data_IF_229318407305
#
_entry.id   IF_229318407305
#
_cell.length_a   1.000
_cell.length_b   1.000
_cell.length_c   1.000
_cell.angle_alpha   90.00
_cell.angle_beta   90.00
_cell.angle_gamma   90.00
#
_symmetry.space_group_name_H-M   'P 1'
#
loop_
_entity.id
_entity.type
_entity.pdbx_description
1 polymer ?
#
# COMPACT_ATOMS: atom_id res chain seq x y z
N UNK A 1 -7.79 13.79 -13.21
CA UNK A 1 -6.87 13.80 -14.32
C UNK A 1 -5.68 13.19 -14.91
N UNK A 2 -5.45 11.77 -15.08
CA UNK A 2 -4.12 11.31 -14.95
C UNK A 2 -3.56 11.37 -16.15
N UNK A 3 -4.29 11.33 -17.86
CA UNK A 3 -3.63 11.26 -18.76
C UNK A 3 -3.01 13.23 -18.93
N UNK A 4 -4.05 13.96 -19.01
CA UNK A 4 -3.43 15.49 -18.36
C UNK A 4 -2.29 15.50 -17.84
N UNK A 5 -2.55 14.73 -16.74
CA UNK A 5 -0.54 15.09 -15.93
C UNK A 5 0.30 14.20 -16.58
N UNK A 6 -0.19 13.22 -17.30
CA UNK A 6 1.16 12.34 -17.83
C UNK A 6 1.26 13.55 -19.54
N UNK A 7 0.48 14.11 -20.01
CA UNK A 7 0.50 14.24 -21.25
C UNK A 7 1.56 16.06 -20.96
N UNK A 8 1.62 16.60 -20.00
CA UNK A 8 1.80 17.36 -18.99
C UNK A 8 3.48 17.58 -18.79
N UNK A 9 3.55 16.34 -18.41
CA UNK A 9 4.75 15.45 -18.00
C UNK A 9 5.90 15.02 -18.90
N UNK A 10 5.14 14.46 -20.17
CA UNK A 10 5.93 14.59 -21.31
C UNK A 10 6.34 15.26 -21.57
N UNK A 11 5.37 16.42 -21.66
CA UNK A 11 5.93 17.85 -22.69
C UNK A 11 6.90 18.72 -21.91
N UNK A 12 6.96 17.97 -20.54
CA UNK A 12 8.37 19.11 -19.63
C UNK A 12 9.57 17.89 -19.81
N UNK A 13 9.27 16.76 -20.32
CA UNK A 13 10.66 15.74 -21.06
C UNK A 13 11.22 14.66 -20.19
N UNK A 14 9.89 13.91 -19.43
CA UNK A 14 9.47 13.12 -18.73
C UNK A 14 9.09 12.04 -19.70
N UNK A 15 9.78 10.81 -19.60
CA UNK A 15 9.50 9.64 -21.14
C UNK A 15 8.48 8.58 -19.94
N UNK A 16 7.56 7.45 -20.77
CA UNK A 16 6.75 6.74 -20.60
C UNK A 16 7.72 5.28 -20.64
N UNK A 17 7.98 4.49 -19.88
CA UNK A 17 8.79 3.25 -19.72
C UNK A 17 7.63 2.41 -19.30
N UNK A 18 7.70 1.56 -20.09
CA UNK A 18 6.96 0.17 -19.75
C UNK A 18 7.51 -0.17 -18.76
N UNK A 19 7.46 -0.47 -17.43
CA UNK A 19 7.78 -1.34 -16.60
C UNK A 19 6.81 -1.85 -15.96
N UNK A 20 6.81 -3.20 -15.48
CA UNK A 20 6.20 -4.02 -14.55
C UNK A 20 6.07 -3.02 -13.32
N UNK A 21 5.22 -2.05 -13.44
CA UNK A 21 5.35 -0.63 -12.08
C UNK A 21 4.08 -0.85 -11.59
N UNK A 22 3.61 -1.04 -9.76
CA UNK A 22 2.24 -0.94 -9.50
C UNK A 22 1.38 0.43 -9.85
N UNK A 23 2.40 1.40 -10.08
CA UNK A 23 1.26 2.28 -11.16
C UNK A 23 1.05 2.14 -12.48
N UNK A 24 -0.33 3.04 -12.54
CA UNK A 24 -0.89 2.48 -14.28
C UNK A 24 0.46 3.23 -14.92
N UNK A 25 0.43 4.39 -14.70
CA UNK A 25 1.69 4.88 -15.25
C UNK A 25 2.84 4.84 -14.98
N UNK A 26 3.96 4.60 -15.35
CA UNK A 26 5.75 5.21 -14.69
C UNK A 26 6.65 6.14 -15.79
N UNK A 27 6.84 6.95 -15.29
CA UNK A 27 7.67 7.83 -16.01
C UNK A 27 9.37 7.96 -15.66
N UNK A 28 10.10 8.10 -16.78
CA UNK A 28 11.63 8.65 -16.28
C UNK A 28 11.51 10.35 -16.43
N UNK A 29 12.18 10.34 -15.18
CA UNK A 29 12.42 11.81 -14.77
C UNK A 29 13.44 12.11 -16.20
N UNK A 30 13.23 13.45 -16.74
CA UNK A 30 14.81 13.79 -17.31
C UNK A 30 16.49 13.43 -16.77
N UNK A 31 15.75 13.56 -14.88
CA UNK A 31 17.55 13.22 -14.78
C UNK A 31 18.12 11.87 -14.34
N UNK A 32 16.53 10.70 -15.03
CA UNK A 32 17.05 9.07 -15.20
C UNK A 32 16.16 8.85 -13.98
N UNK A 33 15.45 9.10 -12.83
CA UNK A 33 14.75 8.89 -11.93
C UNK A 33 12.96 8.20 -11.79
N UNK A 34 12.79 7.11 -11.89
CA UNK A 34 11.47 6.39 -11.82
C UNK A 34 10.45 7.09 -10.97
N UNK A 35 9.42 7.86 -11.77
CA UNK A 35 8.10 8.23 -11.23
C UNK A 35 7.00 7.54 -11.55
N UNK A 36 6.46 6.94 -10.57
CA UNK A 36 5.14 6.05 -10.52
C UNK A 36 3.93 7.18 -10.39
N UNK A 37 3.02 7.16 -11.52
CA UNK A 37 1.96 7.73 -11.53
C UNK A 37 0.54 7.26 -10.70
N UNK A 38 -0.03 7.35 -9.94
CA UNK A 38 -1.50 6.56 -9.32
C UNK A 38 -2.59 7.46 -9.31
N UNK A 39 -3.56 7.24 -9.97
CA UNK A 39 -4.20 8.43 -10.08
C UNK A 39 -5.53 7.49 -8.54
N UNK A 40 -5.45 6.57 -7.76
CA UNK A 40 -5.34 5.85 -6.48
C UNK A 40 -4.24 5.23 -6.21
N UNK A 41 -4.55 5.43 -5.34
CA UNK A 41 -3.40 4.01 -3.96
C UNK A 41 -3.34 2.87 -4.09
N UNK A 42 -4.96 2.27 -4.48
CA UNK A 42 -5.07 1.26 -4.07
C UNK A 42 -6.37 0.74 -5.07
N UNK A 43 -6.11 -0.41 -6.22
CA UNK A 43 -6.96 -0.72 -7.07
C UNK A 43 -8.31 -1.51 -6.84
N UNK A 44 -9.07 -1.32 -7.20
CA UNK A 44 -10.40 -2.13 -7.02
C UNK A 44 -10.85 -1.99 -5.47
N UNK A 45 -10.98 -0.35 -5.02
CA UNK A 45 -11.31 -0.28 -3.69
C UNK A 45 -10.64 -1.69 -2.46
N UNK A 46 -9.80 -1.70 -2.95
CA UNK A 46 -8.90 -3.17 -2.10
C UNK A 46 -9.03 -2.38 -0.62
N UNK A 47 -8.76 -1.15 -0.41
CA UNK A 47 -8.41 -0.40 1.11
C UNK A 47 -9.02 1.18 0.81
N UNK A 48 -9.28 1.65 1.88
CA UNK A 48 -9.69 3.07 1.83
C UNK A 48 -8.56 4.00 2.50
N UNK A 49 -8.17 4.92 1.10
CA UNK A 49 -7.12 5.81 1.15
C UNK A 49 -7.48 6.50 0.00
N UNK A 50 -8.76 7.30 0.07
CA UNK A 50 -9.09 8.13 -0.90
C UNK A 50 -8.39 9.39 -1.36
N UNK A 51 -7.82 9.71 -2.59
CA UNK A 51 -6.68 10.33 -3.25
C UNK A 51 -6.65 11.93 -2.35
N UNK A 52 -8.62 12.39 -2.08
CA UNK A 52 -8.39 13.86 -1.62
C UNK A 52 -8.13 13.98 -0.45
N UNK A 53 -8.54 12.79 0.74
CA UNK A 53 -8.25 12.82 1.76
C UNK A 53 -6.78 12.65 2.11
N UNK A 54 -5.94 11.75 1.45
CA UNK A 54 -4.50 12.07 1.53
C UNK A 54 -4.43 13.32 1.42
N UNK A 55 -4.51 13.97 0.24
CA UNK A 55 -4.06 15.27 0.24
C UNK A 55 -4.59 16.51 1.14
N UNK A 56 -5.86 16.19 1.66
CA UNK A 56 -6.23 16.95 3.03
C UNK A 56 -5.61 16.97 4.20
N UNK A 57 -4.80 15.99 4.23
CA UNK A 57 -3.90 15.56 5.64
C UNK A 57 -2.61 15.82 5.15
N UNK A 58 -2.21 16.06 4.04
CA UNK A 58 -0.67 16.52 3.73
C UNK A 58 -0.17 17.57 4.13
N UNK A 59 0.83 17.71 4.35
CA UNK A 59 1.56 19.02 4.29
C UNK A 59 2.13 19.83 3.59
N UNK A 60 2.52 20.91 3.43
CA UNK A 60 3.17 21.67 2.43
C UNK A 60 4.66 21.92 2.79
N UNK A 61 5.63 21.59 1.89
CA UNK A 61 7.26 21.69 1.78
C UNK A 61 7.32 22.40 1.02
N UNK A 62 8.14 23.71 1.37
CA UNK A 62 9.41 24.11 0.11
C UNK A 62 10.66 24.12 0.31
N UNK A 63 10.73 23.45 1.51
CA UNK A 63 12.32 22.97 1.53
C UNK A 63 12.49 21.74 1.22
N UNK A 64 11.73 20.82 0.24
CA UNK A 64 12.19 19.66 0.05
C UNK A 64 13.29 19.59 -1.62
N UNK A 65 12.49 20.00 -2.19
CA UNK A 65 12.67 20.68 -3.54
C UNK A 65 12.70 21.82 -4.03
N UNK A 66 13.13 22.83 -3.77
CA UNK A 66 12.91 24.41 -3.65
C UNK A 66 11.25 25.11 -4.29
N UNK A 67 10.35 23.66 -4.30
CA UNK A 67 9.45 24.46 -4.67
C UNK A 67 7.97 23.72 -3.86
N UNK A 68 6.79 24.22 -3.62
CA UNK A 68 5.91 23.81 -2.86
C UNK A 68 5.37 22.55 -3.18
N UNK A 69 5.75 21.49 -2.32
CA UNK A 69 5.05 20.08 -2.37
C UNK A 69 4.18 19.53 -1.35
N UNK A 70 3.43 18.56 -1.83
CA UNK A 70 2.52 18.15 -0.64
C UNK A 70 3.09 17.02 0.09
N UNK A 71 3.43 17.19 0.93
CA UNK A 71 4.00 15.98 1.95
C UNK A 71 2.75 14.38 2.52
N UNK A 72 2.49 13.59 2.25
CA UNK A 72 1.92 12.78 2.74
C UNK A 72 1.85 12.54 4.61
N UNK A 73 0.71 12.79 5.44
CA UNK A 73 1.06 12.60 6.57
C UNK A 73 1.53 11.05 6.74
N UNK A 74 2.67 11.25 7.96
CA UNK A 74 3.26 9.91 7.99
C UNK A 74 2.26 8.24 8.43
N UNK A 75 1.41 8.75 9.06
CA UNK A 75 0.54 7.70 8.96
C UNK A 75 -0.31 7.07 7.88
N UNK A 76 -0.67 8.23 6.61
CA UNK A 76 -0.93 7.79 5.27
C UNK A 76 -0.22 6.55 4.34
N UNK A 77 1.19 7.52 4.78
CA UNK A 77 2.58 6.72 4.45
C UNK A 77 2.61 5.38 4.75
N UNK A 78 2.27 5.36 6.21
CA UNK A 78 2.77 3.69 6.80
C UNK A 78 1.74 2.93 6.38
N UNK A 79 0.33 3.23 5.98
CA UNK A 79 -0.90 2.54 5.53
C UNK A 79 -0.58 2.07 4.19
N UNK A 80 0.08 3.46 3.26
CA UNK A 80 0.53 2.92 2.20
C UNK A 80 1.36 1.69 2.16
N UNK A 81 2.37 1.83 2.79
CA UNK A 81 3.51 0.87 2.89
C UNK A 81 2.89 -0.80 3.32
N UNK A 82 2.30 -0.82 3.92
CA UNK A 82 1.49 -1.97 4.62
C UNK A 82 0.61 -2.29 3.52
N UNK A 83 -0.46 -1.76 3.10
CA UNK A 83 -1.15 -2.08 1.98
C UNK A 83 -0.30 -2.59 0.69
N UNK A 84 0.62 -2.18 0.33
CA UNK A 84 1.40 -2.63 -0.73
C UNK A 84 1.99 -3.52 -0.31
N UNK A 85 2.38 -3.82 0.55
CA UNK A 85 2.87 -4.93 0.85
C UNK A 85 2.04 -6.08 0.75
N UNK A 86 1.00 -6.39 1.61
CA UNK A 86 -0.15 -6.90 0.83
C UNK A 86 -0.90 -7.11 -0.15
N UNK A 87 -0.34 -6.63 -0.97
CA UNK A 87 -1.32 -6.60 -2.22
C UNK A 87 0.30 -7.46 -2.92
N UNK A 88 1.66 -6.76 -3.04
CA UNK A 88 2.40 -7.21 -3.98
C UNK A 88 2.90 -8.68 -3.77
N UNK A 89 2.84 -9.10 -2.33
CA UNK A 89 3.30 -10.58 -2.21
C UNK A 89 4.97 -10.83 -2.51
N UNK A 90 5.37 -11.90 -2.01
CA UNK A 90 6.24 -11.72 -1.22
C UNK A 90 7.56 -13.13 -2.25
N UNK A 91 8.76 -11.84 -3.38
CA UNK A 91 9.66 -12.64 -3.42
C UNK A 91 10.72 -12.02 -2.51
N UNK A 92 12.00 -12.64 -2.92
CA UNK A 92 13.24 -11.88 -1.80
C UNK A 92 13.82 -10.77 -1.13
N UNK A 93 13.21 -10.24 -2.68
CA UNK A 93 13.26 -8.52 -2.52
C UNK A 93 12.09 -7.82 -1.63
N UNK A 94 10.85 -8.72 -1.24
CA UNK A 94 10.13 -8.25 -0.13
C UNK A 94 10.82 -7.94 1.46
N UNK A 95 12.22 -8.17 1.63
CA UNK A 95 12.41 -8.18 3.19
C UNK A 95 12.95 -6.43 2.91
N UNK A 96 13.47 -6.05 2.08
CA UNK A 96 13.41 -4.32 1.76
C UNK A 96 12.45 -3.98 2.22
N UNK A 97 10.92 -4.17 1.72
CA UNK A 97 9.83 -3.10 1.76
C UNK A 97 9.03 -3.80 3.30
N UNK A 98 9.74 -4.93 3.95
CA UNK A 98 9.67 -4.57 5.22
C UNK A 98 10.84 -3.98 6.35
N UNK A 99 11.37 -3.81 5.76
CA UNK A 99 12.39 -3.11 6.42
C UNK A 99 11.68 -1.41 6.07
N UNK A 100 11.66 -0.71 5.18
CA UNK A 100 10.92 0.27 4.77
C UNK A 100 9.87 0.36 5.62
N UNK A 101 9.14 0.08 5.92
CA UNK A 101 7.79 -0.33 6.59
C UNK A 101 8.67 -0.28 8.30
N UNK A 102 9.27 -0.84 8.65
CA UNK A 102 10.01 -0.70 9.81
C UNK A 102 10.50 0.82 10.37
N UNK A 103 11.36 1.64 9.52
CA UNK A 103 12.25 3.10 9.39
C UNK A 103 10.81 3.46 9.66
N UNK A 104 10.10 3.55 9.20
CA UNK A 104 8.96 4.80 9.28
C UNK A 104 8.24 4.39 10.60
N UNK A 105 8.47 3.71 11.54
CA UNK A 105 7.96 3.61 12.85
C UNK A 105 8.56 4.70 13.49
N UNK A 106 10.23 5.19 13.16
CA UNK A 106 10.20 7.19 13.84
C UNK A 106 9.86 7.84 13.53
N UNK A 107 9.34 8.02 12.54
CA UNK A 107 8.91 8.81 11.67
C UNK A 107 7.16 9.16 12.21
N UNK A 108 6.29 8.09 12.23
CA UNK A 108 5.02 8.28 12.64
C UNK A 108 4.64 9.72 13.74
N UNK A 109 5.23 9.67 14.63
CA UNK A 109 5.10 10.60 16.00
C UNK A 109 3.63 9.78 16.65
N UNK A 110 3.17 9.61 16.55
CA UNK A 110 1.79 9.11 17.29
C UNK A 110 2.26 7.48 17.70
N UNK A 111 0.58 7.17 18.67
CA UNK A 111 0.72 5.66 19.41
C UNK A 111 0.62 4.61 18.42
N UNK A 112 0.79 3.49 19.11
CA UNK A 112 0.54 2.67 18.52
C UNK A 112 -0.93 2.31 18.36
N UNK A 113 -1.96 2.71 18.82
CA UNK A 113 -2.97 2.82 19.34
C UNK A 113 -4.01 3.69 18.05
N UNK A 114 -3.12 4.78 17.73
CA UNK A 114 -3.81 6.17 16.88
C UNK A 114 -3.40 5.14 15.57
N UNK A 115 -2.71 4.47 15.47
CA UNK A 115 -1.77 3.76 14.03
C UNK A 115 -2.76 2.52 14.18
N UNK A 116 -3.08 1.88 14.95
CA UNK A 116 -3.97 0.71 14.62
C UNK A 116 -5.58 1.06 14.39
N UNK A 117 -5.56 1.88 15.12
CA UNK A 117 -7.20 2.93 14.83
C UNK A 117 -7.03 3.85 13.26
N UNK A 118 -6.43 4.46 13.21
CA UNK A 118 -6.05 4.66 11.33
C UNK A 118 -6.08 3.69 10.57
N UNK A 119 -4.99 2.53 10.78
CA UNK A 119 -5.21 1.21 9.95
C UNK A 119 -6.39 0.49 9.51
N UNK A 120 -7.24 0.28 10.65
CA UNK A 120 -8.54 0.29 10.60
C UNK A 120 -9.71 1.44 9.76
N UNK A 121 -9.43 2.28 10.01
CA UNK A 121 -10.56 3.44 9.03
C UNK A 121 -10.43 3.53 7.81
N UNK A 122 -9.04 2.80 7.52
CA UNK A 122 -8.34 2.88 5.98
C UNK A 122 -9.00 1.28 5.51
N UNK A 123 -9.54 0.38 6.10
CA UNK A 123 -10.17 -0.81 5.68
C UNK A 123 -9.04 -1.92 5.85
N UNK A 124 -7.88 -1.45 6.43
CA UNK A 124 -6.63 -2.22 6.70
C UNK A 124 -6.75 -3.24 7.33
N UNK A 125 -7.85 -3.42 8.23
CA UNK A 125 -7.54 -4.62 10.02
C UNK A 125 -6.89 -5.70 9.03
N UNK A 126 -7.52 -6.44 8.36
CA UNK A 126 -6.58 -7.91 8.30
C UNK A 126 -5.31 -7.47 7.31
N UNK A 127 -5.21 -7.09 6.56
CA UNK A 127 -3.93 -6.56 6.06
C UNK A 127 -2.78 -6.65 7.18
N UNK A 128 -3.49 -5.53 8.02
CA UNK A 128 -2.10 -5.31 9.38
C UNK A 128 -1.83 -6.59 9.71
N UNK A 129 -3.20 -7.63 10.11
CA UNK A 129 -2.89 -8.66 11.23
C UNK A 129 -1.85 -9.61 10.32
N UNK A 130 -1.92 -9.46 8.85
CA UNK A 130 -0.70 -10.58 8.02
C UNK A 130 0.83 -9.82 8.11
N UNK A 131 0.38 -8.22 8.09
CA UNK A 131 1.88 -7.70 7.52
C UNK A 131 2.78 -7.23 8.77
N UNK A 132 2.07 -7.02 9.94
CA UNK A 132 2.57 -6.40 11.38
C UNK A 132 3.40 -7.27 12.21
N UNK A 133 2.87 -8.81 12.14
CA UNK A 133 4.01 -9.48 12.82
C UNK A 133 5.00 -10.12 11.87
N UNK A 134 4.81 -9.66 10.71
CA UNK A 134 5.96 -10.11 9.38
C UNK A 134 7.07 -9.02 9.64
N UNK A 135 6.81 -7.84 9.66
CA UNK A 135 7.46 -6.94 10.04
C UNK A 135 8.26 -7.12 11.72
N UNK A 136 7.79 -7.22 12.40
CA UNK A 136 8.25 -7.88 14.13
C UNK A 136 9.16 -8.99 13.08
N UNK A 137 8.91 -9.88 13.05
CA UNK A 137 9.35 -11.06 13.01
C UNK A 137 10.78 -10.85 11.90
N UNK A 138 10.76 -10.33 11.09
CA UNK A 138 11.68 -9.71 9.79
C UNK A 138 13.50 -8.36 10.05
N UNK A 139 12.49 -7.77 11.03
CA UNK A 139 13.18 -6.65 11.45
C UNK A 139 13.80 -6.29 13.27
N UNK A 140 12.82 -7.39 13.68
CA UNK A 140 12.83 -7.39 15.18
C UNK A 140 12.25 -5.65 15.55
N UNK A 141 11.77 -4.99 15.07
CA UNK A 141 11.69 -3.62 15.21
C UNK A 141 10.17 -4.00 15.79
N UNK A 142 10.01 -3.53 17.31
CA UNK A 142 8.87 -3.45 18.34
C UNK A 142 7.72 -2.58 17.80
N UNK A 143 7.65 -1.38 17.36
CA UNK A 143 6.32 -0.63 17.24
C UNK A 143 5.06 -1.53 16.60
N UNK A 144 5.92 -2.70 15.37
CA UNK A 144 4.60 -2.99 14.65
C UNK A 144 4.05 -4.10 15.33
N UNK A 145 4.37 -4.57 16.40
CA UNK A 145 4.11 -5.85 17.18
C UNK A 145 2.77 -4.71 18.08
N UNK A 146 3.70 -3.94 19.08
CA UNK A 146 2.68 -3.09 19.53
C UNK A 146 1.32 -2.88 19.03
N UNK A 147 1.74 -1.98 17.43
CA UNK A 147 0.52 -1.45 17.07
C UNK A 147 -0.29 -2.87 16.34
N UNK A 148 0.24 -4.79 16.01
CA UNK A 148 -0.52 -5.54 15.59
C UNK A 148 -1.78 -5.77 17.17
N UNK A 149 -1.13 -5.53 18.41
CA UNK A 149 -1.91 -6.18 19.72
C UNK A 149 -3.39 -4.53 19.71
N UNK A 150 -2.88 -3.53 19.66
CA UNK A 150 -4.35 -2.86 18.99
C UNK A 150 -4.70 -3.25 18.26
N UNK A 151 -4.97 -3.89 17.24
CA UNK A 151 -5.98 -3.84 16.32
C UNK A 151 -7.23 -4.49 17.21
N UNK A 152 -8.49 -4.37 16.57
CA UNK A 152 -9.37 -4.90 17.29
C UNK A 152 -9.54 -6.36 16.68
N UNK A 153 -10.47 -7.36 17.92
CA UNK A 153 -10.84 -8.27 17.65
C UNK A 153 -11.10 -8.85 16.43
N UNK A 154 -10.99 -9.75 15.37
CA UNK A 154 -11.38 -10.08 14.40
C UNK A 154 -10.90 -11.81 13.76
N UNK A 155 -11.74 -12.47 14.52
CA UNK A 155 -11.33 -14.21 14.35
C UNK A 155 -10.86 -14.85 12.86
N UNK A 156 -12.28 -14.31 12.36
CA UNK A 156 -12.37 -14.22 10.91
C UNK A 156 -10.84 -14.10 9.97
N UNK A 157 -10.31 -12.68 10.78
CA UNK A 157 -9.09 -12.01 10.47
C UNK A 157 -7.83 -12.93 10.58
N UNK A 158 -7.89 -13.15 11.42
CA UNK A 158 -6.75 -14.11 12.10
C UNK A 158 -6.70 -15.53 11.76
N UNK A 159 -7.59 -15.80 11.23
CA UNK A 159 -7.85 -17.01 10.18
C UNK A 159 -7.26 -17.26 9.18
N UNK A 160 -7.75 -15.55 8.51
CA UNK A 160 -7.15 -15.21 6.82
C UNK A 160 -5.90 -14.88 6.74
N UNK A 161 -5.45 -14.00 8.45
CA UNK A 161 -3.60 -13.87 7.95
C UNK A 161 -2.94 -15.27 8.36
N UNK A 162 -3.40 -15.92 9.13
CA UNK A 162 -2.38 -17.30 9.20
C UNK A 162 -2.46 -17.74 7.71
N UNK A 163 -3.95 -18.24 7.10
CA UNK A 163 -3.61 -18.87 5.32
C UNK A 163 -2.78 -18.26 4.80
N UNK A 164 -3.10 -16.66 4.63
CA UNK A 164 -1.82 -15.78 4.36
C UNK A 164 -0.66 -16.00 4.45
N UNK A 165 -0.39 -16.44 5.30
CA UNK A 165 1.22 -16.44 5.87
C UNK A 165 1.99 -17.56 5.29
N UNK A 166 1.12 -18.88 5.12
CA UNK A 166 1.44 -20.10 4.78
C UNK A 166 1.44 -20.24 3.30
N UNK A 167 0.24 -19.67 3.06
CA UNK A 167 0.01 -19.70 1.39
C UNK A 167 0.80 -19.01 0.96
N UNK A 168 1.40 -18.05 0.96
CA UNK A 168 1.95 -16.62 0.27
C UNK A 168 3.65 -17.11 0.53
N UNK A 169 4.14 -18.16 1.33
CA UNK A 169 5.39 -18.44 1.78
C UNK A 169 6.01 -18.75 0.22
N UNK A 170 7.09 -17.99 -0.17
CA UNK A 170 7.77 -18.46 -1.92
C UNK A 170 7.09 -18.21 -2.75
N UNK A 171 6.06 -17.59 -2.75
CA UNK A 171 4.68 -17.76 -4.01
C UNK A 171 5.18 -16.01 -4.72
N UNK A 172 5.35 -16.87 -5.78
CA UNK A 172 6.01 -15.36 -6.43
C UNK A 172 4.57 -14.45 -6.45
N UNK A 173 5.42 -13.05 -6.64
CA UNK A 173 4.76 -11.81 -6.45
C UNK A 173 3.67 -11.56 -7.63
N UNK A 174 3.49 -12.69 -8.74
CA UNK A 174 2.52 -11.95 -9.86
C UNK A 174 1.76 -13.26 -9.54
N UNK A 175 1.82 -14.04 -8.84
CA UNK A 175 0.53 -15.37 -8.37
C UNK A 175 -1.09 -15.18 -8.37
N UNK A 176 -1.76 -16.05 -9.31
CA UNK A 176 -3.38 -15.77 -9.01
C UNK A 176 -3.80 -15.90 -7.51
N UNK A 177 -2.80 -16.76 -6.91
CA UNK A 177 -3.06 -16.93 -5.61
C UNK A 177 -2.57 -15.51 -4.48
N UNK A 178 -1.51 -14.96 -5.02
CA UNK A 178 -1.30 -13.80 -4.28
C UNK A 178 -2.79 -12.99 -4.69
N UNK A 179 -3.18 -12.61 -5.81
CA UNK A 179 -3.92 -12.00 -6.34
C UNK A 179 -5.37 -11.58 -5.59
N UNK A 180 -5.52 -13.50 -4.97
CA UNK A 180 -7.08 -13.70 -4.20
C UNK A 180 -6.39 -13.23 -3.19
N UNK A 181 -5.75 -13.48 -2.71
CA UNK A 181 -5.27 -13.35 -0.82
C UNK A 181 -5.09 -11.79 -0.79
N UNK A 182 -4.44 -10.58 -1.63
CA UNK A 182 -4.68 -9.50 -1.51
C UNK A 182 -6.51 -8.90 -1.48
N UNK A 183 -7.00 -9.55 -2.13
CA UNK A 183 -9.00 -9.08 -1.91
C UNK A 183 -9.40 -9.52 -0.80
N UNK A 184 -8.87 -10.75 -0.16
CA UNK A 184 -9.46 -11.39 1.26
C UNK A 184 -8.60 -10.68 2.62
N UNK A 185 -7.75 -9.97 2.08
CA UNK A 185 -7.16 -9.24 3.20
C UNK A 185 -7.61 -7.85 3.64
N UNK A 186 -8.57 -7.44 3.51
CA UNK A 186 -9.31 -6.35 3.50
C UNK A 186 -9.96 -6.27 4.66
N UNK A 187 -10.89 -5.28 5.38
CA UNK A 187 -11.52 -5.35 6.35
C UNK A 187 -12.42 -6.26 6.78
N UNK A 188 -13.26 -6.76 5.49
CA UNK A 188 -14.48 -7.63 5.85
C UNK A 188 -14.83 -8.65 4.74
N UNK A 189 -15.50 -9.77 4.93
CA UNK A 189 -15.95 -9.92 3.43
C UNK A 189 -16.84 -9.96 2.55
N UNK A 190 -17.43 -8.68 3.02
CA UNK A 190 -18.24 -8.15 1.60
C UNK A 190 -17.77 -7.35 1.18
N UNK A 191 -16.75 -6.51 1.68
CA UNK A 191 -15.64 -5.86 0.81
C UNK A 191 -14.52 -7.13 0.15
N UNK A 192 -14.61 -8.00 0.60
CA UNK A 192 -13.70 -8.74 -0.31
C UNK A 192 -14.27 -9.24 -1.63
N UNK A 193 -15.57 -9.46 -1.32
CA UNK A 193 -16.07 -9.81 -2.13
C UNK A 193 -16.55 -8.51 -3.91
N UNK A 194 -16.65 -7.55 -3.14
CA UNK A 194 -16.74 -5.93 -3.96
C UNK A 194 -15.66 -5.57 -4.42
N UNK A 195 -14.15 -6.34 -3.88
CA UNK A 195 -13.24 -5.41 -4.07
C UNK A 195 -12.36 -6.39 -5.53
N UNK A 196 -12.91 -7.80 -5.12
CA UNK A 196 -12.63 -8.93 -6.50
C UNK A 196 -13.67 -9.12 -7.55
N UNK A 197 -14.84 -8.36 -7.24
CA UNK A 197 -15.70 -8.50 -8.48
C UNK A 197 -15.68 -6.75 -9.32
N UNK A 198 -14.97 -5.90 -8.66
CA UNK A 198 -14.26 -5.15 -9.39
C UNK A 198 -13.01 -4.93 -9.65
N UNK A 199 -12.21 -6.03 -9.75
CA UNK A 199 -10.60 -6.08 -10.07
C UNK A 199 -11.22 -7.13 -10.86
N UNK A 200 -12.47 -7.75 -11.68
CA UNK A 200 -12.57 -8.67 -12.50
C UNK A 200 -13.00 -8.12 -13.45
N UNK A 201 -14.07 -7.24 -12.99
CA UNK A 201 -14.60 -5.63 -14.08
C UNK A 201 -13.51 -5.16 -14.69
N UNK A 202 -12.57 -4.86 -14.15
CA UNK A 202 -11.30 -3.73 -14.48
C UNK A 202 -10.35 -4.62 -15.05
N UNK A 203 -10.32 -5.68 -15.62
CA UNK A 203 -9.18 -7.08 -15.83
C UNK A 203 -10.52 -6.83 -17.27
N UNK A 204 -11.68 -7.27 -17.50
CA UNK A 204 -12.42 -7.41 -18.61
C UNK A 204 -12.64 -5.93 -19.94
N UNK A 205 -12.40 -5.13 -18.55
CA UNK A 205 -12.60 -4.00 -19.31
C UNK A 205 -10.73 -3.53 -20.33
N UNK A 206 -10.06 -3.96 -19.91
CA UNK A 206 -8.35 -3.33 -20.15
C UNK A 206 -8.03 -5.05 -21.36
N UNK A 207 -9.23 -6.01 -21.71
CA UNK A 207 -8.85 -6.61 -22.63
C UNK A 207 -9.84 -6.08 -24.16
#
# INVERSE_FOLDING_TARGET
DLEGAVEQLESAGYRSVARPSFGPVVLRTPFGLALDLHPSLFDAARYRLPTEALFARSTEDTGLYGVVVRVPAPLDVYAHLIGKFGSDHLDRSATGRLDEIARMAGWIGASAETVAQHLVRCGMRRVSRYVLPLVHQVTNEPFAAQVHACLPLDPIGQCVAAIASSSLHGAPALSRRGALVAHLLNDSLPRAARSGTRALFQRVQRR
#
